data_IF_531073246130
#
_entry.id   IF_531073246130
#
_cell.length_a   1.000
_cell.length_b   1.000
_cell.length_c   1.000
_cell.angle_alpha   90.00
_cell.angle_beta   90.00
_cell.angle_gamma   90.00
#
_symmetry.space_group_name_H-M   'P 1'
#
loop_
_entity.id
_entity.type
_entity.pdbx_description
1 polymer ?
#
# COMPACT_ATOMS: atom_id res chain seq x y z
N UNK A 1 8.24 15.79 5.06
CA UNK A 1 7.39 15.80 4.08
C UNK A 1 8.51 14.48 3.69
N UNK A 2 7.53 13.43 3.14
CA UNK A 2 8.36 11.94 2.46
C UNK A 2 8.02 12.73 0.31
N UNK A 3 9.26 11.96 0.23
CA UNK A 3 9.65 12.26 -0.67
C UNK A 3 9.56 10.33 -1.73
N UNK A 4 8.96 10.31 -2.35
CA UNK A 4 9.12 9.14 -3.16
C UNK A 4 9.15 8.90 -5.04
N UNK A 5 10.31 7.91 -5.04
CA UNK A 5 10.90 8.44 -6.43
C UNK A 5 10.67 6.93 -6.64
N UNK A 6 10.17 6.78 -8.19
CA UNK A 6 9.49 5.88 -8.84
C UNK A 6 10.11 6.08 -10.41
N UNK A 7 9.90 4.68 -10.68
CA UNK A 7 10.51 5.01 -12.35
C UNK A 7 9.40 5.02 -13.26
N UNK A 8 7.57 4.27 -13.14
CA UNK A 8 6.91 4.33 -13.89
C UNK A 8 5.83 4.89 -12.65
N UNK A 9 4.76 5.39 -13.46
CA UNK A 9 4.06 5.77 -12.26
C UNK A 9 3.62 7.30 -12.87
N UNK A 10 2.57 7.83 -12.45
CA UNK A 10 2.56 9.43 -12.43
C UNK A 10 2.87 10.21 -11.24
N UNK A 11 3.41 11.49 -11.26
CA UNK A 11 4.26 12.02 -10.57
C UNK A 11 2.84 12.75 -9.71
N UNK A 12 3.32 13.47 -8.50
CA UNK A 12 1.88 13.95 -8.02
C UNK A 12 2.38 14.34 -6.31
N UNK A 13 1.23 15.00 -5.75
CA UNK A 13 1.08 15.33 -4.57
C UNK A 13 0.39 14.58 -3.85
N UNK A 14 0.65 14.29 -2.94
CA UNK A 14 -0.48 13.63 -1.91
C UNK A 14 -0.21 13.60 -0.15
N UNK A 15 -1.26 13.09 0.53
CA UNK A 15 -0.86 12.99 1.80
C UNK A 15 -1.42 11.86 2.44
N UNK A 16 -0.22 11.60 3.72
CA UNK A 16 -1.25 10.11 4.32
C UNK A 16 -1.88 10.56 5.17
N UNK A 17 -3.24 9.70 5.15
CA UNK A 17 -4.26 10.25 5.92
C UNK A 17 -4.37 8.74 6.83
N UNK A 18 -4.27 7.63 6.49
CA UNK A 18 -4.68 6.54 7.42
C UNK A 18 -3.36 6.01 7.20
N UNK A 19 -3.10 5.14 8.52
CA UNK A 19 -1.74 4.35 8.85
C UNK A 19 -2.27 3.00 9.66
N UNK A 20 -2.18 2.24 9.27
CA UNK A 20 -2.09 0.23 9.95
C UNK A 20 -1.33 -0.25 9.68
N UNK A 21 -1.17 -1.07 10.95
CA UNK A 21 -0.10 -1.85 11.76
C UNK A 21 -0.66 -3.33 11.04
N UNK A 22 0.32 -4.04 10.10
CA UNK A 22 -0.34 -5.21 9.73
C UNK A 22 -1.51 -5.56 9.24
N UNK A 23 -1.65 -5.01 8.25
CA UNK A 23 -3.16 -4.13 7.36
C UNK A 23 -3.96 -5.37 6.92
N UNK A 24 -4.88 -5.89 6.92
CA UNK A 24 -5.40 -6.78 6.42
C UNK A 24 -5.39 -6.41 4.76
N UNK A 25 -5.40 -7.35 3.82
CA UNK A 25 -5.44 -6.83 1.89
C UNK A 25 -6.68 -7.07 1.73
N UNK A 26 -6.97 -6.58 0.99
CA UNK A 26 -8.65 -6.33 0.23
C UNK A 26 -8.16 -6.33 -1.27
N UNK A 27 -8.30 -7.19 -2.19
CA UNK A 27 -8.60 -7.45 -3.19
C UNK A 27 -9.31 -6.39 -4.02
N UNK A 28 -8.44 -5.56 -4.81
CA UNK A 28 -9.10 -4.40 -5.71
C UNK A 28 -10.27 -4.87 -6.45
N UNK A 29 -11.21 -4.74 -6.79
CA UNK A 29 -12.53 -5.38 -7.58
C UNK A 29 -11.90 -5.58 -9.13
N UNK A 30 -11.07 -4.73 -9.67
CA UNK A 30 -10.69 -5.24 -10.94
C UNK A 30 -9.90 -6.44 -10.70
N UNK A 31 -9.15 -6.83 -9.93
CA UNK A 31 -8.33 -7.96 -9.79
C UNK A 31 -9.26 -9.33 -10.09
N UNK A 32 -10.43 -8.99 -8.61
CA UNK A 32 -11.34 -10.30 -8.15
C UNK A 32 -12.31 -10.10 -10.18
N UNK A 33 -12.67 -9.55 -10.86
CA UNK A 33 -13.09 -9.76 -11.68
C UNK A 33 -12.24 -10.51 -12.83
N UNK A 34 -10.77 -9.70 -12.90
CA UNK A 34 -9.86 -11.13 -13.89
C UNK A 34 -9.41 -11.96 -13.31
N UNK A 35 -8.93 -12.43 -12.31
CA UNK A 35 -8.90 -13.41 -11.16
C UNK A 35 -9.60 -13.80 -10.35
N UNK A 36 -11.05 -14.58 -10.55
CA UNK A 36 -11.96 -14.86 -9.74
C UNK A 36 -11.79 -16.22 -9.13
N UNK A 37 -10.66 -17.02 -9.61
CA UNK A 37 -9.96 -18.07 -8.81
C UNK A 37 -9.62 -17.43 -7.52
N UNK A 38 -9.16 -16.35 -7.32
CA UNK A 38 -8.60 -16.05 -5.99
C UNK A 38 -9.20 -15.88 -4.63
N UNK A 39 -11.18 -15.73 -4.98
CA UNK A 39 -11.44 -15.67 -4.26
C UNK A 39 -11.49 -17.07 -3.02
N UNK A 40 -11.24 -17.82 -3.97
CA UNK A 40 -11.61 -19.19 -2.95
C UNK A 40 -10.01 -19.80 -2.06
N UNK A 41 -9.53 -18.53 -1.81
CA UNK A 41 -7.93 -18.08 -1.10
C UNK A 41 -8.05 -17.25 -0.08
N UNK A 42 -9.27 -16.46 0.02
CA UNK A 42 -9.96 -14.85 0.72
C UNK A 42 -10.12 -15.42 1.95
N UNK A 43 -10.52 -15.09 2.90
CA UNK A 43 -10.82 -15.13 4.19
C UNK A 43 -11.72 -13.88 4.65
N UNK A 44 -12.50 -14.03 5.49
CA UNK A 44 -13.28 -13.13 6.44
C UNK A 44 -12.07 -12.52 7.43
N UNK A 45 -12.10 -10.70 7.02
CA UNK A 45 -11.51 -9.96 7.97
C UNK A 45 -12.23 -9.22 7.99
N UNK A 46 -11.92 -8.26 9.23
CA UNK A 46 -13.37 -7.17 9.57
C UNK A 46 -12.96 -6.20 8.46
N UNK A 47 -12.68 -6.09 7.64
CA UNK A 47 -12.70 -5.16 6.36
C UNK A 47 -13.71 -6.16 5.22
N UNK A 48 -13.62 -6.95 5.20
CA UNK A 48 -14.16 -7.76 4.14
C UNK A 48 -13.89 -9.29 3.34
N UNK A 49 -13.84 -9.69 2.52
CA UNK A 49 -12.72 -10.74 2.22
C UNK A 49 -11.38 -10.01 2.08
N UNK A 50 -10.11 -10.82 1.90
CA UNK A 50 -9.34 -10.70 1.71
C UNK A 50 -7.92 -11.65 2.69
N UNK A 51 -7.14 -11.11 2.63
CA UNK A 51 -6.09 -12.18 3.22
C UNK A 51 -6.12 -11.22 4.50
N UNK A 52 -5.51 -11.72 5.68
CA UNK A 52 -5.73 -11.22 7.11
C UNK A 52 -4.22 -10.91 7.25
N UNK A 53 -4.55 -9.68 7.85
CA UNK A 53 -2.92 -8.95 8.22
C UNK A 53 -2.05 -10.31 9.09
N UNK A 54 -0.87 -9.95 8.83
CA UNK A 54 0.46 -10.94 9.20
C UNK A 54 1.07 -11.81 8.03
N UNK A 55 2.00 -12.71 8.47
CA UNK A 55 3.27 -12.79 7.23
C UNK A 55 2.92 -12.79 5.89
N UNK A 56 1.76 -13.78 5.59
CA UNK A 56 1.11 -13.61 4.14
C UNK A 56 0.47 -12.88 3.82
N UNK A 57 0.09 -11.61 4.46
CA UNK A 57 -0.58 -10.30 3.53
C UNK A 57 0.61 -9.90 2.93
N UNK A 58 0.10 -9.40 1.31
CA UNK A 58 0.91 -8.73 0.26
C UNK A 58 1.46 -7.37 1.03
N UNK A 59 0.46 -6.76 1.74
CA UNK A 59 0.72 -5.15 2.44
C UNK A 59 2.17 -5.19 3.71
N UNK A 60 2.25 -6.54 3.54
CA UNK A 60 3.10 -6.48 4.46
C UNK A 60 2.68 -6.11 6.24
N UNK A 61 4.42 -5.45 6.47
CA UNK A 61 3.79 -5.12 8.00
C UNK A 61 3.08 -3.86 8.09
N UNK A 62 3.21 -3.07 7.28
CA UNK A 62 2.80 -1.87 7.68
C UNK A 62 2.32 -1.23 6.58
N UNK A 63 1.26 -0.51 6.54
CA UNK A 63 0.67 0.47 5.30
C UNK A 63 0.30 1.43 5.23
N UNK A 64 0.72 3.09 5.09
CA UNK A 64 0.73 4.27 4.78
C UNK A 64 -0.31 4.58 3.81
N UNK A 65 -2.03 4.95 3.58
CA UNK A 65 -2.77 5.04 2.61
C UNK A 65 -2.49 6.40 1.86
N UNK A 66 -2.49 6.69 0.81
CA UNK A 66 -2.53 8.10 0.33
C UNK A 66 -3.77 8.57 0.06
N UNK A 67 -3.92 10.11 0.28
CA UNK A 67 -5.06 10.35 -0.25
C UNK A 67 -4.79 11.43 -0.87
N UNK A 68 -5.56 12.69 -1.57
CA UNK A 68 -5.09 13.65 -2.00
C UNK A 68 -4.88 14.78 -1.31
N UNK A 69 -4.24 15.40 -1.82
CA UNK A 69 -3.66 16.93 -1.38
C UNK A 69 -4.65 17.67 -0.06
N UNK A 70 -4.54 17.69 1.20
CA UNK A 70 -5.65 18.64 1.72
C UNK A 70 -6.74 17.02 2.17
N UNK A 71 -6.61 15.94 2.24
CA UNK A 71 -7.05 14.73 2.65
C UNK A 71 -8.46 14.62 2.06
N UNK A 72 -8.55 15.09 1.09
CA UNK A 72 -9.80 15.28 0.42
C UNK A 72 -11.16 13.47 -0.09
N UNK A 73 -9.40 12.70 -0.63
CA UNK A 73 -10.30 11.39 -1.19
C UNK A 73 -9.18 10.36 -1.49
N UNK A 74 -9.23 9.06 -1.20
CA UNK A 74 -8.27 8.09 -1.16
C UNK A 74 -7.77 7.97 -2.67
N UNK A 75 -6.74 8.20 -3.24
CA UNK A 75 -6.10 8.09 -4.29
C UNK A 75 -6.07 6.32 -4.80
N UNK A 76 -6.38 5.47 -3.65
CA UNK A 76 -6.18 4.38 -4.08
C UNK A 76 -4.67 3.90 -4.18
N UNK A 77 -3.79 4.21 -3.77
CA UNK A 77 -2.13 3.89 -3.59
C UNK A 77 -1.77 3.86 -2.39
N UNK A 78 -0.75 3.21 -1.71
CA UNK A 78 -0.59 2.85 -0.58
C UNK A 78 1.22 2.91 -0.86
N UNK A 79 1.79 3.33 0.87
CA UNK A 79 3.22 3.14 0.77
C UNK A 79 2.88 1.74 1.64
N UNK A 80 4.01 0.36 1.76
CA UNK A 80 3.48 -0.77 2.38
C UNK A 80 4.88 -1.38 2.05
N UNK A 81 4.89 -2.46 3.11
CA UNK A 81 6.01 -3.56 2.97
C UNK A 81 5.85 -4.98 2.20
N UNK A 82 6.16 -5.93 2.37
CA UNK A 82 6.05 -6.94 1.46
C UNK A 82 6.26 -8.23 1.93
N UNK A 83 6.05 -9.19 1.35
CA UNK A 83 6.16 -10.68 1.43
C UNK A 83 7.13 -10.75 0.52
N UNK A 84 7.37 -10.15 -0.74
CA UNK A 84 8.52 -10.67 -1.70
C UNK A 84 9.38 -9.57 -2.13
N UNK A 85 10.54 -9.05 -0.98
CA UNK A 85 11.68 -8.28 -1.18
C UNK A 85 12.26 -7.56 -2.48
N UNK A 86 12.20 -8.77 -3.03
CA UNK A 86 13.11 -9.19 -4.49
C UNK A 86 12.57 -8.31 -5.81
N UNK A 87 10.83 -7.74 -5.45
CA UNK A 87 10.48 -7.57 -6.43
C UNK A 87 10.11 -6.39 -5.97
N UNK A 88 11.05 -5.53 -5.58
CA UNK A 88 11.23 -4.26 -5.05
C UNK A 88 12.02 -3.50 -6.25
N UNK A 89 11.43 -2.44 -6.98
CA UNK A 89 11.61 -1.87 -8.11
C UNK A 89 11.78 -2.66 -9.24
N UNK A 90 10.51 -3.06 -9.20
CA UNK A 90 10.54 -3.96 -10.53
C UNK A 90 8.83 -3.34 -10.82
N UNK A 91 8.39 -3.38 -12.04
CA UNK A 91 6.94 -2.83 -12.35
C UNK A 91 5.77 -3.76 -12.03
N UNK A 92 5.80 -4.42 -10.87
CA UNK A 92 4.93 -5.49 -10.98
C UNK A 92 3.33 -5.00 -10.12
N UNK A 93 3.01 -3.55 -9.67
CA UNK A 93 1.79 -3.54 -9.27
C UNK A 93 1.49 -1.69 -9.86
N UNK A 94 0.66 -1.69 -9.76
CA UNK A 94 -0.36 -0.10 -10.17
C UNK A 94 -0.62 0.47 -9.32
N UNK A 95 0.40 1.96 -8.68
CA UNK A 95 0.45 2.71 -7.82
C UNK A 95 0.20 2.19 -6.22
N UNK A 96 0.70 1.03 -6.49
CA UNK A 96 1.82 0.59 -4.32
C UNK A 96 3.06 1.28 -4.84
N UNK A 97 3.38 2.07 -3.56
CA UNK A 97 4.71 2.05 -3.74
C UNK A 97 5.01 1.11 -2.78
N UNK A 98 6.09 -0.03 -2.83
CA UNK A 98 6.81 -1.26 -1.64
C UNK A 98 8.12 -0.79 -1.05
N UNK A 99 8.40 -1.08 0.29
CA UNK A 99 9.97 -1.05 0.80
C UNK A 99 10.10 -2.49 1.42
N UNK A 100 11.05 -3.13 1.80
CA UNK A 100 11.02 -4.43 2.60
C UNK A 100 10.38 -3.97 4.07
N UNK A 101 10.19 -4.64 4.77
CA UNK A 101 9.59 -4.69 5.85
C UNK A 101 9.99 -4.08 7.07
N UNK A 102 11.69 -3.75 7.18
CA UNK A 102 12.56 -3.33 8.17
C UNK A 102 12.12 -2.02 8.09
N UNK A 103 11.96 -1.27 6.32
CA UNK A 103 12.18 0.08 6.52
C UNK A 103 10.98 0.42 6.54
N UNK A 104 10.02 -0.27 6.24
CA UNK A 104 8.17 0.37 6.37
C UNK A 104 8.31 0.57 7.66
N UNK A 105 8.56 -0.24 8.64
CA UNK A 105 8.53 -0.06 9.94
C UNK A 105 9.06 1.51 10.44
N UNK A 106 10.51 1.30 10.23
CA UNK A 106 10.88 2.97 10.47
C UNK A 106 10.30 3.56 9.98
N UNK A 107 10.25 4.27 8.47
CA UNK A 107 9.23 4.95 7.82
C UNK A 107 7.98 5.66 8.63
N UNK A 108 7.70 4.13 9.09
CA UNK A 108 5.76 4.12 9.97
C UNK A 108 6.24 5.48 11.42
N UNK A 109 6.93 4.87 12.06
CA UNK A 109 7.42 5.55 13.23
C UNK A 109 7.51 7.05 13.18
N UNK A 110 8.62 7.45 12.06
CA UNK A 110 8.25 9.07 11.24
C UNK A 110 7.29 9.76 10.88
N UNK A 111 6.77 9.19 10.06
CA UNK A 111 5.35 10.23 9.23
C UNK A 111 4.16 9.81 9.77
N UNK A 112 3.82 10.76 10.38
CA UNK A 112 2.82 10.86 11.05
C UNK A 112 1.27 11.14 9.62
N UNK A 113 0.42 11.11 10.54
CA UNK A 113 -0.88 11.42 9.41
C UNK A 113 -1.00 12.98 9.23
N UNK A 114 -0.98 13.29 8.14
CA UNK A 114 -0.88 14.80 7.98
C UNK A 114 0.39 14.55 6.84
N UNK A 115 1.34 13.74 6.89
CA UNK A 115 2.50 14.12 6.26
C UNK A 115 2.36 14.53 4.72
N UNK A 116 3.00 15.34 4.37
CA UNK A 116 3.02 15.26 2.45
C UNK A 116 3.90 14.64 2.11
N UNK A 117 2.95 13.89 1.13
CA UNK A 117 4.04 13.02 0.39
C UNK A 117 4.39 13.20 -1.17
N UNK A 118 5.29 13.63 -1.64
CA UNK A 118 5.59 14.03 -3.20
C UNK A 118 6.08 12.68 -3.73
N UNK A 119 5.42 12.30 -5.14
CA UNK A 119 5.79 11.23 -6.00
C UNK A 119 6.70 12.02 -6.61
N UNK A 120 7.36 11.55 -7.34
CA UNK A 120 8.48 11.79 -8.49
C UNK A 120 9.02 11.11 -9.30
N UNK A 121 8.79 11.31 -10.80
CA UNK A 121 9.18 9.90 -11.66
C UNK A 121 10.26 10.17 -12.33
#
# INVERSE_FOLDING_TARGET
DVKVVQRLGASGRAQINLKRNWPDWIPPKEMVQRQPEIVAKLEKTPRGLGVPGGPKSPLGARAMYLFSDGGGHDLGYRIHGTTEPETIGTNVSSGCIRMVNQDIVHLYTRASVGTKVTVLT
#
